data_IF_100663534500
#
_entry.id   IF_100663534500
#
_cell.length_a   1.000
_cell.length_b   1.000
_cell.length_c   1.000
_cell.angle_alpha   90.00
_cell.angle_beta   90.00
_cell.angle_gamma   90.00
#
_symmetry.space_group_name_H-M   'P 1'
#
loop_
_entity.id
_entity.type
_entity.pdbx_description
1 polymer ?
#
# COMPACT_ATOMS: atom_id res chain seq x y z
N UNK A 1 -23.83 -15.70 7.95
CA UNK A 1 -23.13 -15.45 6.46
C UNK A 1 -21.43 -16.44 6.86
N UNK A 2 -21.18 -17.29 6.24
CA UNK A 2 -19.42 -17.60 6.37
C UNK A 2 -18.72 -17.53 4.92
N UNK A 3 -17.49 -16.90 5.59
CA UNK A 3 -16.76 -15.95 4.34
C UNK A 3 -15.44 -16.24 4.71
N UNK A 4 -14.48 -16.39 3.52
CA UNK A 4 -13.37 -17.07 3.75
C UNK A 4 -12.27 -16.47 3.22
N UNK A 5 -11.41 -15.45 3.45
CA UNK A 5 -10.34 -14.28 3.03
C UNK A 5 -9.25 -15.59 2.72
N UNK A 6 -8.68 -15.27 1.77
CA UNK A 6 -7.12 -16.26 1.58
C UNK A 6 -6.64 -14.59 0.90
N UNK A 7 -5.33 -14.66 1.22
CA UNK A 7 -4.11 -14.07 1.54
C UNK A 7 -2.72 -15.02 1.10
N UNK A 8 -2.00 -14.06 0.98
CA UNK A 8 -0.52 -14.41 0.52
C UNK A 8 0.38 -14.95 1.41
N UNK A 9 0.55 -13.68 2.08
CA UNK A 9 1.41 -13.70 3.37
C UNK A 9 1.39 -12.95 4.44
N UNK A 10 1.62 -13.72 5.83
CA UNK A 10 1.40 -13.26 6.64
C UNK A 10 2.11 -12.55 7.92
N UNK A 11 3.33 -12.11 6.86
CA UNK A 11 4.25 -10.80 6.82
C UNK A 11 3.57 -9.02 7.05
N UNK A 12 2.37 -9.05 6.09
CA UNK A 12 2.06 -7.81 5.59
C UNK A 12 0.65 -7.48 6.99
N UNK A 13 1.75 -6.43 7.81
CA UNK A 13 1.09 -5.94 8.88
C UNK A 13 0.00 -5.16 8.43
N UNK A 14 0.02 -4.60 7.43
CA UNK A 14 -1.55 -3.87 7.09
C UNK A 14 -2.73 -4.44 6.93
N UNK A 15 -2.33 -5.52 6.41
CA UNK A 15 -3.73 -6.68 6.10
C UNK A 15 -4.10 -7.41 7.47
N UNK A 16 -3.17 -7.15 8.30
CA UNK A 16 -3.42 -8.14 9.71
C UNK A 16 -4.02 -7.10 10.68
N UNK A 17 -4.02 -5.64 10.70
CA UNK A 17 -4.63 -4.67 11.22
C UNK A 17 -6.16 -4.58 10.74
N UNK A 18 -6.38 -4.65 9.31
CA UNK A 18 -7.55 -4.72 8.79
C UNK A 18 -8.17 -6.25 9.07
N UNK A 19 -7.42 -7.17 8.84
CA UNK A 19 -8.42 -8.38 9.24
C UNK A 19 -8.79 -8.88 10.82
N UNK A 20 -7.95 -7.73 11.54
CA UNK A 20 -8.33 -7.91 13.15
C UNK A 20 -9.75 -7.07 12.86
N UNK A 21 -10.00 -6.12 12.02
CA UNK A 21 -11.29 -5.09 12.51
C UNK A 21 -12.34 -6.39 11.62
N UNK A 22 -12.02 -6.80 10.33
CA UNK A 22 -13.02 -7.51 9.86
C UNK A 22 -13.50 -8.46 10.62
N UNK A 23 -12.32 -9.20 11.47
CA UNK A 23 -12.93 -10.47 12.59
C UNK A 23 -13.49 -10.14 13.86
N UNK A 24 -13.60 -8.60 14.51
CA UNK A 24 -14.14 -7.90 15.12
C UNK A 24 -15.60 -7.29 14.88
N UNK A 25 -15.71 -7.12 13.76
CA UNK A 25 -16.87 -6.10 13.20
C UNK A 25 -17.81 -7.28 12.78
N UNK A 26 -17.00 -8.60 12.29
CA UNK A 26 -17.81 -9.74 11.63
C UNK A 26 -18.96 -10.07 12.39
N UNK A 27 -18.69 -10.39 13.69
CA UNK A 27 -19.37 -11.27 14.49
C UNK A 27 -20.92 -10.81 14.92
N UNK A 28 -21.31 -9.12 15.09
CA UNK A 28 -22.23 -8.56 15.13
C UNK A 28 -23.27 -8.14 13.87
N UNK A 29 -22.21 -8.56 12.84
CA UNK A 29 -23.52 -7.82 11.48
C UNK A 29 -23.38 -9.50 11.20
N UNK A 30 -23.32 -10.91 11.76
CA UNK A 30 -23.94 -12.18 11.20
C UNK A 30 -22.80 -12.52 10.55
N UNK A 31 -21.70 -12.51 10.46
CA UNK A 31 -20.61 -12.85 9.11
C UNK A 31 -19.66 -13.47 9.82
N UNK A 32 -19.21 -14.72 9.83
CA UNK A 32 -17.93 -15.87 10.37
C UNK A 32 -17.17 -15.62 9.31
N UNK A 33 -16.15 -14.60 9.68
CA UNK A 33 -14.61 -14.66 8.54
C UNK A 33 -13.96 -15.68 9.19
N UNK A 34 -13.02 -16.19 8.12
CA UNK A 34 -12.59 -17.56 8.05
C UNK A 34 -11.01 -16.86 7.33
N UNK A 35 -9.54 -16.33 8.17
CA UNK A 35 -8.84 -16.26 7.74
C UNK A 35 -7.55 -17.25 7.38
N UNK A 36 -7.19 -17.48 5.71
CA UNK A 36 -6.36 -18.20 5.19
C UNK A 36 -4.90 -17.78 4.96
N UNK A 37 -3.89 -17.89 5.62
CA UNK A 37 -2.55 -17.33 5.30
C UNK A 37 -1.74 -18.39 4.05
N UNK A 38 -1.61 -17.85 2.84
CA UNK A 38 -1.03 -19.32 2.05
C UNK A 38 0.41 -19.39 2.67
N UNK A 39 0.93 -18.61 3.11
CA UNK A 39 2.31 -18.39 3.76
C UNK A 39 2.63 -17.53 4.52
N UNK A 40 4.18 -17.82 5.02
CA UNK A 40 4.44 -16.47 5.82
C UNK A 40 5.18 -15.38 5.56
N UNK A 41 5.92 -15.57 4.21
CA UNK A 41 6.53 -14.29 4.01
C UNK A 41 6.71 -14.81 1.81
N UNK A 42 6.93 -14.10 1.83
CA UNK A 42 7.89 -13.89 0.16
C UNK A 42 8.97 -13.97 -0.13
N UNK A 43 10.25 -13.90 -0.90
CA UNK A 43 11.54 -13.95 -1.17
C UNK A 43 12.04 -12.43 -0.72
N UNK A 44 11.37 -11.27 -1.73
CA UNK A 44 11.54 -9.69 -1.95
C UNK A 44 11.84 -9.39 -0.77
N UNK A 45 10.84 -9.87 0.54
CA UNK A 45 10.65 -9.63 1.61
C UNK A 45 11.97 -10.13 2.96
N UNK A 46 12.36 -11.06 2.77
CA UNK A 46 14.00 -12.05 3.24
C UNK A 46 14.68 -10.46 3.71
N UNK A 47 14.86 -10.56 5.00
CA UNK A 47 15.94 -9.21 5.63
C UNK A 47 15.13 -8.09 6.10
N UNK A 48 13.94 -8.42 5.76
CA UNK A 48 12.86 -7.37 6.14
C UNK A 48 12.02 -7.40 7.83
N UNK A 49 13.08 -8.26 8.27
CA UNK A 49 12.03 -8.56 9.66
C UNK A 49 11.52 -9.64 9.61
N UNK A 50 10.96 -10.64 10.82
CA UNK A 50 10.33 -11.58 10.79
C UNK A 50 8.46 -10.84 10.76
N UNK A 51 7.74 -11.76 11.42
CA UNK A 51 6.10 -11.83 11.08
C UNK A 51 5.96 -11.37 12.33
N UNK A 52 5.33 -9.81 12.41
CA UNK A 52 4.77 -9.29 13.63
C UNK A 52 3.24 -9.90 13.88
N UNK A 53 3.14 -10.63 15.19
CA UNK A 53 2.00 -11.19 15.17
C UNK A 53 1.45 -10.10 16.08
N UNK A 54 1.67 -8.95 16.47
CA UNK A 54 1.04 -7.85 17.22
C UNK A 54 -0.40 -7.32 16.33
N UNK A 55 0.01 -7.21 15.29
CA UNK A 55 -0.64 -6.72 14.41
C UNK A 55 -1.92 -7.84 13.96
N UNK A 56 -2.05 -9.17 14.15
CA UNK A 56 -2.84 -10.06 13.76
C UNK A 56 -3.65 -10.50 14.88
N UNK A 57 -4.70 -9.56 15.39
CA UNK A 57 -5.32 -10.19 16.38
C UNK A 57 -6.61 -10.89 16.18
N UNK A 58 -6.69 -11.79 15.36
CA UNK A 58 -7.61 -12.61 14.56
C UNK A 58 -7.01 -14.00 14.40
N UNK A 59 -7.90 -15.18 14.49
CA UNK A 59 -7.69 -16.54 14.18
C UNK A 59 -7.36 -17.02 12.56
N UNK A 60 -5.94 -17.57 12.34
CA UNK A 60 -5.87 -17.67 11.16
C UNK A 60 -5.35 -19.24 10.41
N UNK A 61 -5.26 -19.66 9.36
CA UNK A 61 -4.73 -21.07 9.33
C UNK A 61 -3.73 -20.48 8.46
N UNK A 62 -2.44 -20.89 8.61
CA UNK A 62 -1.18 -20.72 7.89
C UNK A 62 -0.98 -22.34 7.16
N UNK A 63 -0.78 -22.11 5.81
CA UNK A 63 -1.09 -23.23 4.92
C UNK A 63 0.58 -23.65 4.78
N UNK A 64 1.50 -22.76 4.74
CA UNK A 64 2.80 -23.02 4.66
C UNK A 64 3.75 -22.02 5.00
N UNK A 65 4.65 -22.70 5.90
CA UNK A 65 5.60 -22.04 6.39
C UNK A 65 6.86 -21.58 5.95
N UNK A 66 7.60 -20.32 6.51
CA UNK A 66 8.68 -19.81 5.29
C UNK A 66 7.71 -18.75 4.05
N UNK A 67 8.50 -18.84 3.22
CA UNK A 67 8.36 -18.26 1.90
C UNK A 67 7.49 -18.49 0.95
N UNK A 68 6.84 -18.13 0.35
CA UNK A 68 5.78 -18.79 -0.67
C UNK A 68 6.57 -19.38 -2.28
N UNK A 69 7.94 -19.41 -2.46
CA UNK A 69 8.37 -20.12 -2.90
C UNK A 69 8.75 -20.99 -2.78
N UNK A 70 9.31 -21.37 -1.51
CA UNK A 70 9.55 -22.87 -1.06
C UNK A 70 8.71 -23.51 -1.04
N UNK A 71 7.42 -23.32 -1.44
CA UNK A 71 6.12 -24.71 -1.29
C UNK A 71 5.81 -24.86 -3.01
N UNK A 72 6.35 -25.75 -3.57
CA UNK A 72 6.23 -26.15 -5.10
C UNK A 72 4.59 -26.12 -5.49
N UNK A 73 4.38 -25.33 -6.36
CA UNK A 73 2.84 -24.74 -7.22
C UNK A 73 1.49 -25.73 -6.98
N UNK A 74 2.22 -27.36 -7.26
CA UNK A 74 1.15 -28.38 -7.28
C UNK A 74 0.83 -28.75 -5.78
N UNK A 75 1.97 -28.06 -4.49
CA UNK A 75 1.15 -28.58 -3.31
C UNK A 75 0.19 -27.46 -2.84
N UNK A 76 1.00 -25.86 -3.63
CA UNK A 76 -0.31 -25.09 -3.19
C UNK A 76 -1.24 -25.38 -3.58
N UNK A 77 -1.17 -25.43 -4.84
CA UNK A 77 -2.88 -25.61 -5.39
C UNK A 77 -3.64 -26.91 -4.61
N UNK A 78 -3.12 -28.02 -4.43
CA UNK A 78 -3.35 -29.21 -3.57
C UNK A 78 -4.02 -28.84 -2.23
N UNK A 79 -3.07 -27.76 -1.61
CA UNK A 79 -3.67 -27.27 -0.20
C UNK A 79 -4.65 -26.31 -0.19
N UNK A 80 -5.05 -25.61 -1.44
CA UNK A 80 -5.95 -24.65 -1.75
C UNK A 80 -7.42 -25.14 -2.05
N UNK A 81 -7.30 -26.08 -2.99
CA UNK A 81 -8.50 -27.15 -3.28
C UNK A 81 -9.08 -27.79 -2.03
N UNK A 82 -8.26 -28.33 -1.19
CA UNK A 82 -8.79 -29.20 -0.60
C UNK A 82 -9.25 -28.44 0.88
N UNK A 83 -8.28 -27.33 1.05
CA UNK A 83 -8.76 -26.21 2.43
C UNK A 83 -10.39 -25.60 1.69
N UNK A 84 -10.59 -25.45 0.34
CA UNK A 84 -11.81 -25.11 -0.27
C UNK A 84 -12.94 -26.14 -0.33
N UNK A 85 -12.76 -27.95 -0.55
CA UNK A 85 -13.55 -28.23 -0.25
C UNK A 85 -13.95 -28.87 1.18
N UNK A 86 -13.05 -28.93 2.07
CA UNK A 86 -13.43 -29.12 3.56
C UNK A 86 -14.03 -28.33 4.20
N UNK A 87 -14.10 -27.12 4.16
CA UNK A 87 -14.31 -25.59 4.58
C UNK A 87 -15.53 -24.90 3.77
N UNK A 88 -16.70 -25.22 3.65
CA UNK A 88 -17.96 -24.80 2.54
C UNK A 88 -18.14 -23.58 3.46
N UNK A 89 -18.24 -22.55 2.72
CA UNK A 89 -18.66 -20.79 2.91
C UNK A 89 -18.96 -20.57 1.63
N UNK A 90 -19.95 -19.07 2.09
CA UNK A 90 -20.81 -18.69 0.68
C UNK A 90 -20.38 -17.82 0.13
N UNK A 91 -18.99 -17.32 0.03
CA UNK A 91 -18.37 -16.30 -0.09
C UNK A 91 -16.73 -16.24 -0.07
N UNK A 92 -16.24 -16.74 -1.06
CA UNK A 92 -14.63 -16.98 -0.79
C UNK A 92 -13.64 -15.60 -1.42
N UNK A 93 -12.82 -15.26 -0.71
CA UNK A 93 -12.34 -14.08 -1.69
C UNK A 93 -10.75 -14.27 -1.84
N UNK A 94 -10.38 -14.07 -3.11
CA UNK A 94 -8.96 -14.66 -3.52
C UNK A 94 -8.40 -13.02 -3.49
N UNK A 95 -6.73 -13.44 -3.01
CA UNK A 95 -5.99 -12.59 -2.75
C UNK A 95 -5.51 -11.70 -4.09
N UNK A 96 -5.97 -12.01 -5.75
CA UNK A 96 -5.44 -11.65 -6.59
C UNK A 96 -5.96 -12.85 -7.63
N UNK A 97 -5.14 -12.33 -9.11
CA UNK A 97 -5.52 -13.22 -10.17
C UNK A 97 -4.02 -13.37 -10.84
N UNK A 98 -2.86 -12.67 -10.38
CA UNK A 98 -1.54 -13.14 -11.35
C UNK A 98 -0.69 -14.41 -10.77
N UNK A 99 -1.63 -15.49 -9.98
CA UNK A 99 -0.77 -16.34 -9.62
C UNK A 99 -1.36 -17.73 -10.39
N UNK A 100 -0.95 -18.61 -11.00
CA UNK A 100 -1.15 -19.98 -11.08
C UNK A 100 -2.50 -20.16 -9.96
N UNK A 101 -1.96 -20.83 -9.27
CA UNK A 101 -2.78 -21.58 -8.12
C UNK A 101 -3.90 -20.53 -7.79
N UNK A 102 -4.13 -19.17 -8.08
CA UNK A 102 -5.56 -18.14 -8.08
C UNK A 102 -6.34 -18.96 -9.19
N UNK A 103 -5.84 -19.10 -9.73
CA UNK A 103 -6.86 -19.78 -11.39
C UNK A 103 -7.26 -21.11 -11.10
N UNK A 104 -6.49 -21.63 -10.22
CA UNK A 104 -7.39 -23.25 -9.68
C UNK A 104 -8.42 -23.19 -8.94
N UNK A 105 -8.07 -21.53 -7.76
CA UNK A 105 -8.49 -21.37 -6.78
C UNK A 105 -10.49 -20.97 -7.67
N UNK A 106 -10.05 -20.05 -8.22
CA UNK A 106 -11.60 -20.10 -9.36
C UNK A 106 -12.25 -21.13 -9.91
N UNK A 107 -11.23 -22.20 -10.80
CA UNK A 107 -11.68 -23.26 -10.85
C UNK A 107 -12.70 -24.37 -9.73
N UNK A 108 -12.26 -24.35 -8.69
CA UNK A 108 -12.60 -25.16 -7.75
C UNK A 108 -13.74 -24.13 -6.61
N UNK A 109 -14.04 -23.25 -6.88
CA UNK A 109 -15.14 -22.41 -6.71
C UNK A 109 -16.14 -22.79 -7.72
N UNK A 110 -15.42 -22.97 -9.07
CA UNK A 110 -16.78 -23.06 -10.11
C UNK A 110 -17.14 -24.18 -9.69
N UNK A 111 -16.74 -25.37 -9.46
CA UNK A 111 -17.05 -26.84 -9.13
C UNK A 111 -18.30 -26.72 -8.41
N UNK A 112 -17.43 -26.46 -7.13
CA UNK A 112 -18.04 -26.42 -6.05
C UNK A 112 -19.16 -25.25 -5.91
N UNK A 113 -19.91 -24.68 -7.16
CA UNK A 113 -21.05 -23.49 -7.04
C UNK A 113 -20.62 -22.41 -6.10
N UNK A 114 -19.66 -22.15 -5.66
CA UNK A 114 -19.29 -21.12 -4.34
C UNK A 114 -19.00 -19.47 -4.99
N UNK A 115 -19.86 -18.93 -4.65
CA UNK A 115 -19.65 -16.92 -4.72
C UNK A 115 -17.97 -17.14 -4.46
N UNK A 116 -17.43 -15.98 -5.04
CA UNK A 116 -16.32 -15.70 -5.12
C UNK A 116 -15.95 -14.21 -5.81
N UNK A 117 -15.03 -13.84 -4.78
CA UNK A 117 -14.54 -12.41 -5.20
C UNK A 117 -13.28 -12.29 -5.50
N UNK A 118 -12.45 -10.83 -5.78
CA UNK A 118 -11.13 -11.24 -5.54
C UNK A 118 -10.30 -9.92 -4.90
N UNK A 119 -9.33 -9.51 -4.42
CA UNK A 119 -8.80 -8.65 -4.22
C UNK A 119 -7.86 -7.74 -5.08
N UNK A 120 -8.22 -6.76 -5.80
CA UNK A 120 -7.78 -6.23 -7.10
C UNK A 120 -6.63 -4.71 -6.62
N UNK A 121 -5.58 -4.80 -7.12
CA UNK A 121 -4.49 -3.96 -6.70
C UNK A 121 -4.29 -3.22 -7.81
N UNK A 122 -4.26 -3.75 -9.03
CA UNK A 122 -3.74 -3.40 -9.99
C UNK A 122 -4.13 -2.26 -11.00
N UNK A 123 -3.35 -1.14 -11.55
CA UNK A 123 -4.01 -0.13 -11.82
C UNK A 123 -3.63 0.43 -13.71
N UNK A 124 -3.74 0.81 -14.64
CA UNK A 124 -3.82 1.23 -16.24
C UNK A 124 -2.07 1.50 -15.90
N UNK A 125 -1.56 2.22 -15.47
CA UNK A 125 -0.31 2.39 -15.33
C UNK A 125 0.37 1.57 -14.72
N UNK A 126 0.33 0.21 -14.74
CA UNK A 126 1.30 -1.13 -14.47
C UNK A 126 1.60 -1.62 -15.98
N UNK A 127 2.56 -1.99 -16.18
CA UNK A 127 3.76 -2.35 -17.71
C UNK A 127 2.58 -3.14 -18.06
N UNK A 128 2.48 -2.23 -19.81
CA UNK A 128 1.90 -3.04 -20.83
C UNK A 128 1.95 -4.67 -20.65
N UNK A 129 1.61 -5.47 -21.13
CA UNK A 129 1.49 -7.06 -21.18
C UNK A 129 1.24 -7.46 -22.39
N UNK A 130 1.69 -8.72 -22.78
CA UNK A 130 1.18 -8.98 -23.87
C UNK A 130 -0.51 -9.72 -24.27
N UNK A 131 -0.76 -9.05 -24.83
CA UNK A 131 -2.39 -9.40 -25.46
C UNK A 131 -3.10 -10.50 -25.05
N UNK A 132 -2.83 -11.65 -25.31
CA UNK A 132 -3.06 -12.54 -24.39
C UNK A 132 -3.38 -13.24 -22.96
N UNK A 133 -2.58 -12.28 -22.33
CA UNK A 133 -2.87 -12.34 -21.25
C UNK A 133 -3.98 -11.65 -20.24
N UNK A 134 -3.87 -10.37 -21.69
CA UNK A 134 -5.27 -9.20 -20.78
C UNK A 134 -6.47 -10.08 -21.18
N UNK A 135 -6.60 -10.81 -22.57
CA UNK A 135 -7.49 -11.54 -22.87
C UNK A 135 -7.81 -12.62 -21.65
N UNK A 136 -6.61 -13.72 -20.99
CA UNK A 136 -6.81 -14.20 -19.80
C UNK A 136 -7.81 -13.97 -18.51
N UNK A 137 -7.11 -12.42 -18.37
CA UNK A 137 -7.53 -11.65 -17.37
C UNK A 137 -9.32 -11.37 -17.71
N UNK A 138 -9.61 -11.27 -18.39
CA UNK A 138 -11.16 -10.36 -18.57
C UNK A 138 -11.92 -11.65 -18.22
N UNK A 139 -11.20 -13.55 -18.92
CA UNK A 139 -12.42 -14.05 -18.85
C UNK A 139 -12.00 -14.76 -17.15
N UNK A 140 -10.87 -14.11 -16.61
CA UNK A 140 -10.99 -14.57 -14.71
C UNK A 140 -12.10 -13.75 -14.41
N UNK A 141 -11.90 -12.17 -14.65
CA UNK A 141 -12.89 -11.45 -14.03
C UNK A 141 -14.13 -11.75 -14.65
N UNK A 142 -15.10 -12.19 -15.60
CA UNK A 142 -16.40 -12.95 -16.32
C UNK A 142 -16.81 -13.98 -14.73
N UNK A 143 -16.13 -14.11 -14.67
CA UNK A 143 -16.46 -15.70 -13.87
C UNK A 143 -16.42 -15.04 -11.75
N UNK A 144 -15.68 -13.88 -11.61
CA UNK A 144 -15.90 -13.62 -10.42
C UNK A 144 -17.55 -12.53 -10.02
N UNK A 145 -17.94 -12.84 -9.03
CA UNK A 145 -19.15 -12.01 -8.23
C UNK A 145 -18.85 -11.04 -8.08
N UNK A 146 -17.92 -10.85 -7.43
CA UNK A 146 -17.83 -9.08 -7.23
C UNK A 146 -16.01 -8.93 -6.71
N UNK A 147 -15.64 -8.00 -6.73
CA UNK A 147 -14.00 -7.43 -6.55
C UNK A 147 -14.03 -6.71 -5.49
N UNK A 148 -12.94 -6.26 -4.78
CA UNK A 148 -12.57 -5.25 -3.95
C UNK A 148 -11.57 -4.31 -4.63
N UNK A 149 -11.43 -3.03 -4.58
CA UNK A 149 -10.56 -2.52 -5.06
C UNK A 149 -9.78 -1.79 -4.09
N UNK A 150 -8.40 -1.07 -4.55
CA UNK A 150 -8.40 0.30 -2.90
C UNK A 150 -8.28 1.86 -3.18
N UNK A 151 -8.58 1.78 -4.83
CA UNK A 151 -8.99 3.10 -4.54
C UNK A 151 -10.02 3.29 -6.17
N UNK A 152 -9.60 5.01 -6.60
CA UNK A 152 -10.29 5.25 -7.73
C UNK A 152 -9.87 4.46 -9.40
N UNK A 153 -8.16 4.31 -9.32
CA UNK A 153 -7.25 3.62 -10.40
C UNK A 153 -7.59 2.00 -10.60
N UNK A 154 -7.87 1.50 -9.06
CA UNK A 154 -8.35 0.44 -8.85
C UNK A 154 -9.47 -0.17 -9.86
N UNK A 155 -10.31 0.96 -9.20
CA UNK A 155 -12.07 1.05 -9.92
C UNK A 155 -12.19 0.91 -11.47
N UNK A 156 -11.10 2.12 -11.77
CA UNK A 156 -10.98 2.65 -12.97
C UNK A 156 -10.25 1.14 -14.51
N UNK A 157 -9.39 0.40 -13.32
CA UNK A 157 -8.87 -0.68 -13.97
C UNK A 157 -9.84 -1.67 -14.56
N UNK A 158 -10.59 -1.90 -13.17
CA UNK A 158 -11.65 -3.24 -13.40
C UNK A 158 -12.54 -3.05 -14.16
N UNK A 159 -12.92 -1.57 -14.53
CA UNK A 159 -14.32 -1.42 -15.18
C UNK A 159 -13.52 -1.52 -16.72
N UNK A 160 -12.45 -1.02 -17.34
CA UNK A 160 -11.58 -1.18 -18.72
C UNK A 160 -11.68 -2.39 -18.92
N UNK A 161 -11.53 -3.30 -18.15
CA UNK A 161 -11.71 -4.58 -18.64
C UNK A 161 -13.47 -5.39 -18.86
N UNK A 162 -14.50 -3.90 -18.31
CA UNK A 162 -16.27 -4.49 -18.62
C UNK A 162 -16.33 -5.09 -17.39
N UNK A 163 -15.95 -5.11 -16.41
CA UNK A 163 -16.80 -5.35 -15.11
C UNK A 163 -17.39 -4.22 -14.68
N UNK A 164 -18.55 -4.79 -14.60
CA UNK A 164 -19.91 -3.63 -14.15
C UNK A 164 -19.46 -2.88 -12.66
N UNK A 165 -19.84 -1.56 -12.99
CA UNK A 165 -19.83 -1.26 -11.12
C UNK A 165 -20.64 -1.46 -10.10
N UNK A 166 -21.73 -2.19 -10.22
CA UNK A 166 -21.95 -3.00 -9.25
C UNK A 166 -21.48 -4.47 -8.92
N UNK A 167 -20.55 -5.03 -9.50
CA UNK A 167 -19.58 -5.93 -9.34
C UNK A 167 -18.37 -5.34 -8.09
N UNK A 168 -18.19 -3.74 -8.16
CA UNK A 168 -17.22 -3.38 -7.39
C UNK A 168 -17.25 -3.08 -5.95
N UNK A 169 -16.71 -3.19 -5.15
CA UNK A 169 -16.49 -2.99 -3.60
C UNK A 169 -15.29 -2.00 -3.10
N UNK A 170 -15.30 -1.14 -3.20
CA UNK A 170 -14.01 -0.11 -2.63
C UNK A 170 -13.69 -1.37 -0.79
N UNK A 171 -12.29 -0.92 -1.00
CA UNK A 171 -11.53 -1.45 0.07
C UNK A 171 -10.50 -0.51 0.40
N UNK A 172 -10.34 0.87 1.29
CA UNK A 172 -9.55 1.80 1.48
C UNK A 172 -8.21 0.77 1.55
N UNK A 173 -7.13 1.48 1.65
CA UNK A 173 -5.81 0.80 2.24
C UNK A 173 -5.15 1.57 3.24
N UNK A 174 -5.78 0.68 4.08
CA UNK A 174 -5.24 1.23 5.49
C UNK A 174 -3.88 1.23 6.23
N UNK A 175 -2.97 2.18 6.63
CA UNK A 175 -1.74 1.96 7.24
C UNK A 175 -1.49 0.83 8.42
N UNK A 176 -0.93 0.11 8.99
CA UNK A 176 -0.40 -0.18 9.78
C UNK A 176 0.17 0.56 10.84
N UNK A 177 -0.24 1.52 11.85
CA UNK A 177 0.34 2.49 12.61
C UNK A 177 1.46 1.92 14.11
N UNK A 178 2.08 2.64 14.38
CA UNK A 178 2.40 1.75 16.05
C UNK A 178 1.38 1.60 16.86
N UNK A 179 1.59 0.88 17.82
CA UNK A 179 0.66 0.55 18.60
C UNK A 179 0.77 1.68 20.00
N UNK A 180 -0.42 2.39 20.04
CA UNK A 180 -0.65 3.63 20.70
C UNK A 180 -0.31 5.53 20.11
N UNK A 181 -0.34 4.91 18.66
CA UNK A 181 -0.24 5.95 17.76
C UNK A 181 -1.89 6.52 18.05
N UNK A 182 -1.86 8.25 18.27
CA UNK A 182 -3.29 9.24 18.26
C UNK A 182 -2.79 10.39 17.44
N UNK A 183 -3.86 10.91 17.31
CA UNK A 183 -4.15 12.31 16.46
C UNK A 183 -3.64 12.86 17.09
N UNK A 184 -3.95 13.21 18.05
CA UNK A 184 -4.03 14.18 19.30
C UNK A 184 -2.71 14.44 19.66
N UNK A 185 -2.31 13.38 20.04
CA UNK A 185 0.12 13.27 19.67
C UNK A 185 0.20 14.01 18.86
N UNK A 186 0.27 13.45 17.61
CA UNK A 186 0.50 14.00 16.21
C UNK A 186 0.69 15.42 16.36
N UNK A 187 -0.71 16.21 16.71
CA UNK A 187 -1.08 17.20 16.79
C UNK A 187 -0.67 18.38 17.94
N UNK A 188 -0.58 17.80 18.82
CA UNK A 188 0.87 18.44 20.06
C UNK A 188 1.83 18.57 19.64
N UNK A 189 1.92 17.37 19.24
CA UNK A 189 3.83 17.92 18.73
C UNK A 189 3.62 19.26 17.49
N UNK A 190 3.30 19.27 16.75
CA UNK A 190 3.35 20.35 15.63
C UNK A 190 2.44 21.73 16.55
N UNK A 191 2.05 21.97 17.22
CA UNK A 191 1.94 22.96 18.48
C UNK A 191 2.94 22.96 19.24
N UNK A 192 3.86 22.59 19.59
CA UNK A 192 4.98 22.39 20.66
C UNK A 192 6.44 22.54 19.75
N UNK A 193 6.34 21.75 18.86
CA UNK A 193 8.11 21.13 18.32
C UNK A 193 8.31 21.88 17.24
N UNK A 194 7.70 22.47 16.45
CA UNK A 194 7.62 22.97 14.92
C UNK A 194 8.55 23.95 14.91
N UNK A 195 9.95 23.50 14.41
CA UNK A 195 10.65 25.28 14.37
C UNK A 195 11.13 24.86 12.88
N UNK A 196 10.24 24.21 11.77
CA UNK A 196 11.01 24.08 10.83
C UNK A 196 11.14 25.31 9.85
N UNK A 197 12.40 25.32 9.30
CA UNK A 197 12.80 26.56 8.40
C UNK A 197 12.53 26.32 7.22
N UNK A 198 11.59 27.18 6.47
CA UNK A 198 11.73 27.13 4.91
C UNK A 198 13.16 26.96 3.76
N UNK A 199 14.12 27.66 3.97
CA UNK A 199 14.85 27.82 4.15
C UNK A 199 16.22 26.76 3.94
N UNK A 200 15.74 25.74 5.13
CA UNK A 200 16.17 24.32 4.89
C UNK A 200 15.37 22.96 5.19
N UNK A 201 14.98 22.51 4.57
CA UNK A 201 13.76 21.71 3.71
C UNK A 201 14.32 20.27 4.11
N UNK A 202 13.94 19.45 4.90
CA UNK A 202 14.05 18.17 4.94
C UNK A 202 13.19 17.25 4.06
N UNK A 203 13.43 16.34 3.23
CA UNK A 203 12.77 15.52 2.83
C UNK A 203 13.25 14.33 3.18
N UNK A 204 11.89 13.44 2.98
CA UNK A 204 12.29 12.17 3.15
C UNK A 204 11.86 11.12 2.05
N UNK A 205 12.39 9.73 1.86
CA UNK A 205 12.34 8.75 1.11
C UNK A 205 12.01 7.22 2.21
N UNK A 206 11.03 6.79 1.68
CA UNK A 206 10.89 5.61 2.82
C UNK A 206 10.28 4.29 1.99
N UNK A 207 11.27 3.22 2.02
CA UNK A 207 10.70 2.42 0.73
C UNK A 207 12.16 1.50 0.23
N UNK A 208 11.70 0.70 -0.52
CA UNK A 208 13.08 -0.39 -0.88
C UNK A 208 13.79 0.47 -1.54
N UNK A 209 14.60 0.38 -2.21
CA UNK A 209 16.29 0.76 -2.81
C UNK A 209 16.32 0.04 -4.01
N UNK A 210 15.21 -0.32 -5.22
CA UNK A 210 14.94 -0.59 -6.26
C UNK A 210 15.03 0.16 -7.32
N UNK A 211 14.99 -0.26 -8.67
CA UNK A 211 14.59 0.87 -9.83
C UNK A 211 13.22 1.05 -10.20
N UNK A 212 12.14 0.38 -9.64
CA UNK A 212 10.86 0.76 -10.00
C UNK A 212 10.27 1.90 -8.79
N UNK A 213 11.80 2.27 -7.81
CA UNK A 213 11.20 3.29 -6.83
C UNK A 213 11.88 4.76 -7.65
N UNK A 214 12.10 5.08 -9.05
CA UNK A 214 12.51 6.32 -9.40
C UNK A 214 13.94 7.33 -8.48
N UNK A 215 14.91 6.14 -7.51
CA UNK A 215 15.47 7.14 -7.03
C UNK A 215 16.60 7.80 -7.51
N UNK A 216 16.73 7.89 -8.82
CA UNK A 216 17.70 8.16 -9.73
C UNK A 216 17.46 10.03 -10.09
N UNK A 217 15.64 9.49 -10.12
CA UNK A 217 15.03 11.06 -10.81
C UNK A 217 15.26 11.60 -9.37
N UNK A 218 14.93 11.26 -8.37
CA UNK A 218 15.04 12.40 -6.82
C UNK A 218 16.60 12.54 -6.47
N UNK A 219 17.35 12.06 -7.13
CA UNK A 219 18.64 12.60 -6.96
C UNK A 219 19.04 14.02 -7.81
N UNK A 220 18.84 13.68 -9.11
CA UNK A 220 18.38 14.50 -10.02
C UNK A 220 17.56 15.91 -9.55
N UNK A 221 16.45 15.89 -9.22
CA UNK A 221 15.43 16.54 -8.50
C UNK A 221 15.80 17.59 -7.49
N UNK A 222 17.06 16.49 -6.38
CA UNK A 222 17.43 17.04 -5.32
C UNK A 222 18.72 17.83 -5.39
N UNK A 223 19.41 17.96 -6.65
CA UNK A 223 20.48 18.20 -7.18
C UNK A 223 20.21 19.87 -7.68
N UNK A 224 19.52 20.05 -8.38
CA UNK A 224 18.42 20.88 -8.70
C UNK A 224 18.03 21.71 -7.71
N UNK A 225 16.89 21.20 -6.69
CA UNK A 225 16.83 22.40 -5.49
C UNK A 225 17.69 22.56 -4.70
N UNK A 226 19.41 21.75 -4.52
CA UNK A 226 19.88 21.96 -3.67
C UNK A 226 21.15 23.04 -4.18
N UNK A 227 20.87 23.28 -5.19
CA UNK A 227 21.33 24.60 -6.14
C UNK A 227 20.79 26.05 -5.23
N UNK A 228 19.46 26.13 -5.04
CA UNK A 228 18.98 27.02 -4.68
C UNK A 228 18.85 27.25 -2.47
N UNK A 229 19.01 25.93 -2.27
CA UNK A 229 18.91 25.88 -1.35
C UNK A 229 19.69 24.87 -0.65
N UNK A 230 21.44 25.15 -0.07
CA UNK A 230 22.36 24.66 0.29
C UNK A 230 22.13 24.10 1.26
N UNK A 231 21.11 24.39 2.11
CA UNK A 231 21.34 23.72 3.54
C UNK A 231 19.88 22.46 3.19
N UNK A 232 19.34 21.95 2.24
CA UNK A 232 18.26 21.07 2.14
C UNK A 232 18.88 20.01 2.56
N UNK A 233 18.17 19.06 3.06
CA UNK A 233 18.27 17.42 3.62
C UNK A 233 17.87 16.48 2.41
N UNK A 234 18.20 15.36 2.09
CA UNK A 234 17.71 14.14 1.99
C UNK A 234 17.99 12.81 2.61
N UNK A 235 16.90 12.35 3.42
CA UNK A 235 16.78 11.00 4.03
C UNK A 235 16.33 10.08 3.19
N UNK A 236 16.78 8.20 3.12
CA UNK A 236 16.58 7.40 2.85
C UNK A 236 16.60 6.50 3.99
N UNK A 237 15.41 6.08 3.78
CA UNK A 237 14.88 5.27 4.75
C UNK A 237 14.37 4.23 4.29
N UNK A 238 15.60 2.35 4.38
CA UNK A 238 14.83 0.97 3.67
C UNK A 238 16.48 0.60 3.34
N UNK A 239 16.08 -0.75 2.69
CA UNK A 239 16.96 -1.59 2.23
C UNK A 239 16.49 -2.13 0.99
N UNK A 240 17.59 -2.52 0.09
CA UNK A 240 17.14 -2.98 -1.18
C UNK A 240 18.48 -3.31 -1.88
N UNK A 241 18.28 -3.78 -3.49
CA UNK A 241 19.28 -4.40 -4.36
C UNK A 241 20.02 -3.50 -4.47
N UNK A 242 19.60 -2.01 -4.79
CA UNK A 242 20.55 -1.18 -5.24
C UNK A 242 21.36 -0.30 -4.34
N UNK A 243 21.20 -0.47 -3.01
CA UNK A 243 21.26 -0.08 -2.00
C UNK A 243 23.09 0.93 -1.92
N UNK A 244 24.09 -0.09 -2.22
CA UNK A 244 25.54 0.46 -2.60
C UNK A 244 25.34 1.20 -3.72
N UNK A 245 24.85 0.72 -4.68
CA UNK A 245 24.83 1.36 -6.46
C UNK A 245 24.67 3.10 -5.99
N UNK A 246 23.48 3.17 -5.47
CA UNK A 246 23.11 4.40 -4.84
C UNK A 246 24.08 5.11 -4.05
N UNK A 247 24.58 4.60 -2.96
CA UNK A 247 25.33 5.84 -2.30
C UNK A 247 26.88 5.85 -3.06
N UNK A 248 27.34 4.94 -3.92
CA UNK A 248 28.24 5.30 -5.22
C UNK A 248 27.75 6.66 -5.65
N UNK A 249 26.51 6.57 -6.17
CA UNK A 249 25.96 7.61 -7.23
C UNK A 249 26.13 9.11 -6.27
N UNK A 250 25.23 8.93 -5.39
CA UNK A 250 25.38 9.89 -4.61
C UNK A 250 26.98 10.55 -3.84
N UNK A 251 28.20 9.68 -3.88
CA UNK A 251 29.24 9.86 -3.85
C UNK A 251 29.48 10.60 -4.93
N UNK A 252 29.58 9.83 -6.55
CA UNK A 252 30.03 10.66 -7.90
C UNK A 252 29.17 12.14 -7.89
N UNK A 253 28.43 12.33 -7.25
CA UNK A 253 27.33 13.54 -7.27
C UNK A 253 27.87 14.77 -6.58
N UNK A 254 29.01 13.93 -5.15
CA UNK A 254 29.43 14.79 -4.31
C UNK A 254 28.27 15.78 -3.06
N UNK A 255 27.14 14.84 -3.25
CA UNK A 255 26.10 15.09 -2.14
C UNK A 255 26.23 14.07 -1.32
N UNK A 256 27.29 13.43 -0.85
CA UNK A 256 26.87 12.70 0.42
C UNK A 256 26.99 13.59 2.06
N UNK A 257 27.12 14.71 1.91
CA UNK A 257 27.14 15.57 2.33
C UNK A 257 25.52 15.87 2.97
N UNK A 258 24.70 15.80 2.37
CA UNK A 258 23.53 16.46 1.77
C UNK A 258 22.05 14.99 1.96
N UNK A 259 22.41 13.87 1.32
CA UNK A 259 21.70 12.92 1.28
C UNK A 259 22.29 12.00 2.32
N UNK A 260 21.64 11.18 2.78
CA UNK A 260 21.83 10.36 4.08
C UNK A 260 20.98 8.44 3.62
N UNK A 261 21.57 7.80 3.92
CA UNK A 261 21.06 6.51 3.74
C UNK A 261 20.78 5.72 5.11
N UNK A 262 19.87 5.94 5.65
CA UNK A 262 19.24 5.31 6.82
C UNK A 262 19.19 4.04 7.24
N UNK A 263 19.60 3.51 6.45
CA UNK A 263 18.68 2.01 6.14
C UNK A 263 17.47 1.40 6.75
N UNK A 264 17.19 0.26 6.88
CA UNK A 264 15.70 -0.20 7.82
C UNK A 264 15.48 0.23 9.28
N UNK A 265 14.57 1.16 9.26
CA UNK A 265 14.12 1.49 10.65
C UNK A 265 12.83 0.78 10.88
N UNK A 266 12.31 0.87 11.86
CA UNK A 266 11.13 0.47 12.57
C UNK A 266 9.69 1.47 12.63
N UNK A 267 8.33 0.97 12.63
CA UNK A 267 7.30 2.21 12.55
C UNK A 267 7.58 3.26 13.61
N UNK A 268 8.35 2.90 14.78
CA UNK A 268 8.45 4.14 15.94
C UNK A 268 9.20 5.40 15.26
N UNK A 269 10.98 4.86 14.66
CA UNK A 269 11.61 5.68 14.22
C UNK A 269 11.08 6.78 12.81
N UNK A 270 10.49 5.60 12.10
CA UNK A 270 9.79 6.35 10.73
C UNK A 270 8.75 7.37 10.64
N UNK A 271 8.04 7.41 12.02
CA UNK A 271 6.99 8.18 12.85
C UNK A 271 7.43 9.41 12.79
N UNK A 272 9.39 9.56 13.83
CA UNK A 272 9.69 10.15 14.26
C UNK A 272 10.06 11.35 13.00
N UNK A 273 10.48 10.75 12.34
CA UNK A 273 11.23 11.04 10.68
C UNK A 273 10.22 11.55 10.02
N UNK A 274 8.64 11.68 9.87
CA UNK A 274 7.45 12.18 9.00
C UNK A 274 7.38 13.42 9.71
N UNK A 275 6.94 12.95 11.37
CA UNK A 275 6.95 14.68 11.76
C UNK A 275 8.31 15.78 11.79
N UNK A 276 9.32 15.29 11.33
CA UNK A 276 10.60 16.13 11.55
C UNK A 276 10.89 16.60 9.82
N UNK A 277 10.04 16.28 9.09
CA UNK A 277 10.82 16.20 7.75
C UNK A 277 9.89 17.12 7.21
N UNK A 278 9.90 17.99 6.19
CA UNK A 278 9.22 18.96 5.68
C UNK A 278 8.21 18.14 4.51
N UNK A 279 8.53 17.10 3.88
CA UNK A 279 7.91 16.05 3.03
C UNK A 279 8.04 15.20 2.77
N UNK A 280 7.60 14.09 2.72
CA UNK A 280 7.72 12.45 1.92
C UNK A 280 8.01 12.72 0.61
N UNK A 281 8.91 12.41 -0.20
CA UNK A 281 9.04 11.84 -1.73
C UNK A 281 8.54 10.71 -2.04
N UNK A 282 7.53 10.31 -2.84
CA UNK A 282 7.49 8.99 -3.57
C UNK A 282 7.94 9.27 -4.84
N UNK A 283 8.80 8.87 -5.77
CA UNK A 283 9.29 9.06 -7.01
C UNK A 283 9.29 7.82 -7.85
N UNK A 284 8.54 6.89 -7.84
CA UNK A 284 8.55 5.51 -8.03
C UNK A 284 7.46 5.97 -9.39
N UNK A 285 8.25 5.24 -10.36
CA UNK A 285 7.98 4.51 -11.63
C UNK A 285 6.46 3.74 -11.82
N UNK A 286 6.19 3.10 -10.92
CA UNK A 286 5.52 2.08 -10.41
C UNK A 286 4.99 1.59 -9.16
N UNK A 287 3.97 2.11 -8.65
CA UNK A 287 3.00 1.83 -7.00
C UNK A 287 2.30 1.39 -7.34
N UNK A 288 1.19 0.48 -7.31
CA UNK A 288 0.04 -0.04 -7.25
C UNK A 288 -0.63 0.85 -6.18
N UNK A 289 0.00 1.48 -4.89
CA UNK A 289 -1.15 2.26 -3.81
C UNK A 289 -0.28 3.28 -3.59
N UNK A 290 1.10 2.73 -2.89
CA UNK A 290 1.78 3.65 -2.22
C UNK A 290 1.50 3.79 -0.65
N UNK A 291 1.50 2.60 0.35
CA UNK A 291 0.76 2.68 1.11
C UNK A 291 1.42 3.57 2.43
N UNK A 292 3.18 4.09 1.91
CA UNK A 292 3.75 5.06 2.70
C UNK A 292 3.08 6.29 3.01
N UNK A 293 2.53 6.80 1.58
CA UNK A 293 1.47 8.12 2.09
C UNK A 293 0.40 7.90 2.58
N UNK A 294 -0.09 6.65 2.93
CA UNK A 294 -1.20 6.95 4.01
C UNK A 294 -0.46 7.42 5.40
N UNK A 295 0.84 6.37 5.40
CA UNK A 295 1.72 6.62 6.71
C UNK A 295 2.21 7.98 7.14
N UNK A 296 2.79 8.82 6.22
CA UNK A 296 3.12 9.98 5.92
C UNK A 296 1.89 11.18 6.52
N UNK A 297 1.23 10.85 5.88
CA UNK A 297 -0.29 11.78 5.83
C UNK A 297 -0.75 11.42 7.39
N UNK A 298 -0.93 10.12 8.12
CA UNK A 298 -0.91 10.08 9.44
C UNK A 298 0.15 10.55 10.52
N UNK A 299 1.23 11.01 10.29
CA UNK A 299 1.64 11.82 11.01
C UNK A 299 1.86 13.69 10.55
N UNK A 300 0.72 13.77 9.82
CA UNK A 300 1.00 15.32 9.52
C UNK A 300 1.94 15.60 8.44
N UNK A 301 2.60 14.64 7.95
CA UNK A 301 3.70 15.02 6.73
C UNK A 301 3.01 15.11 5.78
N UNK A 302 3.50 16.08 4.76
CA UNK A 302 3.10 16.06 3.50
C UNK A 302 3.44 15.69 2.58
N UNK A 303 3.18 15.13 1.16
CA UNK A 303 3.39 14.30 0.25
C UNK A 303 4.49 14.85 -1.03
N UNK A 304 4.80 14.49 -1.36
CA UNK A 304 5.29 14.62 -3.53
C UNK A 304 5.68 13.26 -3.76
N UNK A 305 4.69 12.82 -4.56
CA UNK A 305 4.46 11.76 -4.76
C UNK A 305 3.78 11.89 -6.53
N UNK A 306 4.76 10.75 -6.70
CA UNK A 306 4.88 10.25 -8.40
C UNK A 306 3.07 10.15 -9.23
N UNK A 307 2.64 10.64 -10.12
CA UNK A 307 1.47 10.33 -11.02
C UNK A 307 1.57 8.71 -10.96
N UNK A 308 2.55 8.29 -11.09
CA UNK A 308 2.50 6.54 -11.37
C UNK A 308 1.81 5.95 -10.15
N UNK A 309 1.78 6.18 -8.97
CA UNK A 309 1.12 5.66 -7.66
C UNK A 309 -0.56 5.83 -7.78
N UNK A 310 -0.97 4.66 -7.39
CA UNK A 310 -1.78 4.53 -6.91
C UNK A 310 -3.09 5.07 -6.34
N UNK A 311 -2.86 6.06 -5.37
CA UNK A 311 -2.87 6.62 -3.77
C UNK A 311 -3.07 7.80 -4.48
N UNK A 312 -2.76 8.79 -5.54
CA UNK A 312 -2.49 9.81 -5.93
C UNK A 312 -4.04 10.32 -6.23
N UNK A 313 -5.14 9.59 -7.10
CA UNK A 313 -6.24 10.66 -6.65
C UNK A 313 -6.90 10.32 -5.63
N UNK A 314 -6.52 9.36 -4.41
CA UNK A 314 -6.97 9.40 -3.78
C UNK A 314 -6.53 9.99 -2.51
N UNK A 315 -5.28 10.38 -2.12
CA UNK A 315 -4.43 11.03 -1.41
C UNK A 315 -4.29 11.84 -1.25
N UNK A 316 -3.91 12.71 -2.88
CA UNK A 316 -2.96 13.53 -3.06
C UNK A 316 -3.89 14.93 -3.03
N UNK A 317 -3.92 15.89 -2.22
CA UNK A 317 -4.96 17.08 -2.53
C UNK A 317 -3.62 18.27 -3.12
N UNK A 318 -3.87 18.56 -4.37
CA UNK A 318 -2.68 20.28 -4.87
C UNK A 318 -3.03 21.18 -3.88
N UNK A 319 -1.65 21.39 -2.90
CA UNK A 319 -1.85 22.43 -2.47
C UNK A 319 -2.18 22.69 -0.99
N UNK A 320 -2.62 21.18 -0.53
CA UNK A 320 -3.40 20.89 0.94
C UNK A 320 -2.59 20.17 1.61
N UNK A 321 -2.24 18.46 1.31
CA UNK A 321 -1.66 17.70 1.59
C UNK A 321 -0.04 16.93 0.79
N UNK A 322 -0.03 18.08 -0.55
CA UNK A 322 1.11 17.68 -0.89
C UNK A 322 0.59 18.23 -2.77
N UNK A 323 1.73 17.71 -3.17
CA UNK A 323 1.67 17.48 -4.81
C UNK A 323 2.22 16.04 -5.65
N UNK A 324 1.11 16.18 -6.96
CA UNK A 324 1.86 15.21 -7.88
C UNK A 324 2.51 15.51 -8.40
N UNK A 325 3.73 14.47 -9.53
CA UNK A 325 4.20 15.28 -10.52
C UNK A 325 4.32 14.15 -11.40
N UNK A 326 4.59 14.52 -12.77
CA UNK A 326 4.96 13.49 -13.72
C UNK A 326 6.05 12.71 -13.45
N UNK A 327 5.85 10.88 -13.26
CA UNK A 327 6.49 10.02 -13.60
C UNK A 327 7.70 10.12 -14.65
N UNK A 328 9.06 10.12 -13.48
CA UNK A 328 9.90 10.38 -14.70
C UNK A 328 10.59 11.83 -15.43
N UNK A 329 9.89 12.69 -14.89
CA UNK A 329 10.19 14.26 -15.12
C UNK A 329 10.55 14.71 -13.53
N UNK A 330 11.75 15.38 -14.13
CA UNK A 330 12.46 15.39 -12.82
C UNK A 330 12.34 17.54 -12.57
N UNK A 331 12.08 18.06 -13.77
CA UNK A 331 11.86 19.19 -13.74
C UNK A 331 10.44 19.42 -12.44
N UNK A 332 9.46 18.65 -13.02
CA UNK A 332 8.59 18.42 -12.02
C UNK A 332 8.52 18.48 -10.74
N UNK A 333 9.34 17.13 -10.65
CA UNK A 333 9.59 16.10 -8.93
C UNK A 333 10.33 17.85 -8.27
N UNK A 334 11.16 18.56 -9.21
CA UNK A 334 12.48 19.52 -8.26
C UNK A 334 11.30 20.67 -8.08
N UNK A 335 10.05 21.29 -8.96
CA UNK A 335 9.13 22.16 -8.93
C UNK A 335 8.03 21.45 -7.67
N UNK A 336 7.84 20.55 -7.47
CA UNK A 336 6.90 20.32 -6.82
C UNK A 336 7.77 20.09 -5.17
N UNK A 337 8.89 19.29 -5.58
CA UNK A 337 9.94 19.98 -4.14
C UNK A 337 10.14 21.36 -4.10
N UNK A 338 9.98 21.68 -4.41
CA UNK A 338 10.72 23.49 -4.27
C UNK A 338 8.95 24.26 -3.70
N UNK A 339 7.42 23.72 -4.40
CA UNK A 339 6.56 24.34 -3.63
C UNK A 339 5.83 23.50 -2.40
N UNK A 340 6.47 22.06 -2.19
CA UNK A 340 5.87 21.54 -0.45
C UNK A 340 6.56 22.50 0.61
N UNK A 341 7.77 23.09 0.20
CA UNK A 341 8.58 23.86 1.03
C UNK A 341 7.62 25.05 1.64
N UNK A 342 6.66 25.61 1.33
CA UNK A 342 5.80 26.54 1.78
C UNK A 342 4.78 25.97 3.09
N UNK A 343 4.67 24.47 2.62
CA UNK A 343 3.82 24.53 3.89
C UNK A 343 4.24 24.38 5.51
N UNK A 344 5.83 24.84 5.30
CA UNK A 344 6.67 24.49 6.93
C UNK A 344 5.90 26.09 7.25
N UNK A 345 5.07 27.26 6.76
CA UNK A 345 4.90 28.63 7.45
C UNK A 345 3.69 28.02 7.98
N UNK A 346 2.61 27.25 7.96
CA UNK A 346 1.94 26.64 8.93
C UNK A 346 1.72 25.08 8.96
N UNK A 347 2.98 24.57 9.57
CA UNK A 347 2.73 22.99 9.30
C UNK A 347 1.79 22.65 10.50
N UNK A 348 1.03 23.33 11.41
CA UNK A 348 -0.07 22.67 12.18
C UNK A 348 -1.15 22.90 11.44
N UNK A 349 -1.69 23.98 10.46
CA UNK A 349 -2.66 23.45 9.88
C UNK A 349 -2.28 22.52 8.56
N UNK A 350 -1.51 22.40 7.66
CA UNK A 350 -1.13 21.23 7.22
C UNK A 350 -1.02 19.93 7.89
N UNK A 351 -0.62 19.67 9.06
CA UNK A 351 -1.21 18.32 9.61
C UNK A 351 -2.33 18.52 9.90
N UNK A 352 -3.20 19.37 10.39
CA UNK A 352 -4.52 19.15 10.22
C UNK A 352 -5.30 18.66 8.90
N UNK A 353 -4.82 18.95 7.80
CA UNK A 353 -5.37 18.76 6.79
C UNK A 353 -4.96 17.07 6.14
N UNK A 354 -3.71 16.83 6.31
CA UNK A 354 -3.02 15.59 6.08
C UNK A 354 -3.83 14.78 6.94
N UNK A 355 -3.97 15.11 8.46
CA UNK A 355 -4.76 13.60 9.46
C UNK A 355 -6.11 13.94 8.70
N UNK A 356 -6.93 15.03 8.06
CA UNK A 356 -8.68 14.76 7.89
C UNK A 356 -8.64 14.11 6.17
N UNK A 357 -7.46 13.66 5.31
CA UNK A 357 -7.59 13.38 4.35
C UNK A 357 -7.40 11.70 4.74
N UNK A 358 -6.72 11.37 5.34
CA UNK A 358 -6.18 9.72 5.33
C UNK A 358 -6.96 9.71 6.69
N UNK A 359 -8.24 9.79 7.60
CA UNK A 359 -9.19 9.72 8.37
C UNK A 359 -10.08 8.79 7.94
N UNK A 360 -10.56 8.67 6.51
CA UNK A 360 -11.19 8.31 5.95
C UNK A 360 -10.30 6.58 5.33
N UNK A 361 -9.37 6.26 5.41
CA UNK A 361 -7.88 5.42 5.29
C UNK A 361 -7.82 4.51 6.46
N UNK A 362 -8.98 3.97 7.44
CA UNK A 362 -8.58 3.46 8.48
C UNK A 362 -8.90 2.16 8.82
N UNK A 363 -8.40 1.01 9.48
CA UNK A 363 -8.63 -0.21 9.41
C UNK A 363 -10.06 -0.41 9.52
N UNK A 364 -10.45 0.57 10.32
CA UNK A 364 -12.28 -0.12 11.00
C UNK A 364 -13.20 0.34 9.38
N UNK A 365 -12.58 1.60 8.80
CA UNK A 365 -13.11 1.72 7.28
C UNK A 365 -12.68 0.61 6.03
N UNK A 366 -11.94 0.33 5.99
CA UNK A 366 -11.57 -0.88 5.20
C UNK A 366 -11.99 -2.10 5.60
N UNK A 367 -12.32 -2.68 7.14
CA UNK A 367 -13.53 -3.74 7.16
C UNK A 367 -14.89 -3.63 6.82
N UNK A 368 -15.46 -2.48 7.26
CA UNK A 368 -16.91 -2.51 7.07
C UNK A 368 -16.55 -2.23 5.40
N UNK A 369 -16.33 -1.74 4.72
CA UNK A 369 -16.43 -1.76 3.35
C UNK A 369 -15.98 -3.13 3.02
N UNK A 370 -15.27 -3.99 3.74
CA UNK A 370 -15.28 -5.44 3.13
C UNK A 370 -16.46 -5.82 3.78
N UNK A 371 -16.97 -5.91 4.74
CA UNK A 371 -18.33 -6.57 5.56
C UNK A 371 -19.30 -6.07 4.25
N UNK A 372 -19.38 -5.08 4.87
CA UNK A 372 -20.66 -4.07 3.16
C UNK A 372 -20.75 -5.10 1.62
N UNK A 373 -19.47 -5.08 1.29
CA UNK A 373 -19.55 -5.05 -0.21
C UNK A 373 -19.16 -7.04 -0.19
N UNK A 374 -18.92 -7.92 1.48
CA UNK A 374 -19.75 -9.17 1.11
C UNK A 374 -21.23 -9.38 1.62
N UNK A 375 -21.67 -8.76 1.99
CA UNK A 375 -23.51 -8.77 1.99
C UNK A 375 -23.90 -8.29 1.03
N UNK A 376 -23.36 -7.54 0.16
CA UNK A 376 -23.82 -7.07 -1.58
C UNK A 376 -23.55 -8.41 -2.09
N UNK A 377 -22.62 -9.00 -2.15
CA UNK A 377 -22.32 -9.93 -3.19
C UNK A 377 -22.89 -11.02 -2.59
N UNK A 378 -23.15 -11.42 -1.66
CA UNK A 378 -24.18 -12.79 -1.40
C UNK A 378 -25.33 -12.67 -1.77
N UNK A 379 -26.19 -11.19 -1.36
CA UNK A 379 -27.64 -11.19 -1.33
C UNK A 379 -27.81 -10.71 -2.82
N UNK A 380 -27.04 -10.54 -3.78
CA UNK A 380 -27.01 -10.28 -5.25
C UNK A 380 -27.20 -12.22 -5.47
N UNK A 381 -28.59 -12.47 -5.85
CA UNK A 381 -28.97 -13.53 -6.08
C UNK A 381 -29.80 -13.31 -7.56
N UNK A 382 -28.74 -13.20 -8.75
CA UNK A 382 -29.29 -12.56 -10.00
C UNK A 382 -28.89 -13.89 -10.97
#
# INVERSE_FOLDING_TARGET
MRIAIYHNILWSKYKGVVFSQVHLDGAPRGITPSFIQIAETEDIRVGLGGVDLSYHQYPFRLLFRGSISNAPLIRRIGALARDLYKNPVDLVIMPGYHRAEYWAMLVVCILLRRKRAVFCDSTLVDRQRAAWREWAKRWFFVWCNGFFCYGIRSKEYLMSYGVSESKIAYRCQAAALPHGYSVDKVLAHYQSNWHGLPDEPRFLYVGRLSIEKGLDDLFAAFCVLYQRFPRARLDLVGAGPLAEELKRRVTNLKMAHAISFLGSKGLEEIALLFQASTALVLPSHSEPWGLVVNEALSYGCPVVVSSACGCVPDLVREGITGYAFEAGNIDDLAKAMDSVRHFSKDRQAVARQCLEVVSDYTPERAATQILDGCVRMVGNTG
#
